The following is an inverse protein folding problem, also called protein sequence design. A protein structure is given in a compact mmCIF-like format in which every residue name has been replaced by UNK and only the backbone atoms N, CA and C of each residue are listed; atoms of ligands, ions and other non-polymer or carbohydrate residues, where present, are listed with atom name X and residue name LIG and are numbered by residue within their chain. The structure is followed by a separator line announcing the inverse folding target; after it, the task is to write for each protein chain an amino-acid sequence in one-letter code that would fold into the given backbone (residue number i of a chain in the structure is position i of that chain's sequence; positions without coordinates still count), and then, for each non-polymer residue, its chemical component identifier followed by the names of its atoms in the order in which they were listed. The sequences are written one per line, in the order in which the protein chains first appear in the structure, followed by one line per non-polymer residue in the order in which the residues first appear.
data_IF_130104239902
#
_entry.id   IF_130104239902
#
_cell.length_a   1.000
_cell.length_b   1.000
_cell.length_c   1.000
_cell.angle_alpha   90.00
_cell.angle_beta   90.00
_cell.angle_gamma   90.00
#
_symmetry.space_group_name_H-M   'P 1'
#
loop_
_entity.id
_entity.type
_entity.pdbx_description
1 polymer ?
#
# COMPACT_ATOMS: atom_id res chain seq x y z
N UNK A 1 -13.99 1.06 5.44
CA UNK A 1 -13.54 0.80 6.78
C UNK A 1 -14.31 1.92 7.79
N UNK A 2 -14.64 1.41 9.02
CA UNK A 2 -15.40 2.13 9.92
C UNK A 2 -14.36 1.61 11.16
N UNK A 3 -14.44 2.69 12.30
CA UNK A 3 -14.14 1.70 13.65
C UNK A 3 -14.44 3.27 14.80
N UNK A 4 -14.93 2.77 16.02
CA UNK A 4 -14.93 3.43 17.13
C UNK A 4 -13.63 3.79 17.86
N UNK A 5 -13.53 4.99 18.19
CA UNK A 5 -12.09 5.55 19.28
C UNK A 5 -12.94 4.75 20.58
N UNK A 6 -12.32 3.85 21.43
CA UNK A 6 -12.75 3.43 22.39
C UNK A 6 -11.78 3.56 23.87
N UNK A 7 -12.11 4.47 24.91
CA UNK A 7 -11.00 5.18 25.42
C UNK A 7 -11.20 4.27 26.70
N UNK A 8 -9.88 2.99 26.33
CA UNK A 8 -9.97 1.82 27.48
C UNK A 8 -8.67 2.20 28.23
N UNK A 9 -7.68 3.12 28.15
CA UNK A 9 -6.97 3.32 29.33
C UNK A 9 -6.25 4.39 29.39
N UNK A 10 -6.17 5.19 30.59
CA UNK A 10 -5.29 6.34 31.49
C UNK A 10 -5.09 7.47 31.27
N UNK A 11 -5.85 8.58 31.99
CA UNK A 11 -5.26 10.03 31.94
C UNK A 11 -4.24 10.58 31.84
N UNK A 12 -4.36 11.44 31.11
CA UNK A 12 -4.37 12.71 31.26
C UNK A 12 -5.40 13.56 30.25
N UNK A 13 -5.08 12.89 29.55
CA UNK A 13 -6.29 13.54 27.73
C UNK A 13 -7.27 12.74 28.09
N UNK A 14 -8.33 13.08 28.51
CA UNK A 14 -9.66 12.66 28.04
C UNK A 14 -10.04 13.27 27.49
N UNK A 15 -10.40 12.72 26.38
CA UNK A 15 -11.46 12.63 25.26
C UNK A 15 -12.56 12.48 25.69
N UNK A 16 -13.53 13.21 26.54
CA UNK A 16 -14.62 12.37 27.28
C UNK A 16 -15.72 11.67 26.83
N UNK A 17 -15.64 10.86 25.35
CA UNK A 17 -16.55 10.96 24.59
C UNK A 17 -16.19 9.82 23.03
N UNK A 18 -17.08 8.67 23.01
CA UNK A 18 -16.55 7.95 22.14
C UNK A 18 -16.96 8.85 20.74
N UNK A 19 -16.26 8.36 19.85
CA UNK A 19 -15.68 9.17 18.31
C UNK A 19 -15.83 8.35 17.73
N UNK A 20 -16.59 8.19 16.89
CA UNK A 20 -16.62 7.22 15.52
C UNK A 20 -15.49 8.11 14.29
N UNK A 21 -14.64 6.81 13.61
CA UNK A 21 -13.26 6.89 12.49
C UNK A 21 -14.05 6.32 11.85
N UNK A 22 -13.85 6.75 10.39
CA UNK A 22 -14.33 6.27 8.71
C UNK A 22 -12.95 6.21 8.18
N UNK A 23 -12.58 5.27 7.37
CA UNK A 23 -11.33 5.48 6.13
C UNK A 23 -11.81 4.88 5.02
N UNK A 24 -11.45 5.43 4.04
CA UNK A 24 -11.72 5.06 2.71
C UNK A 24 -10.62 4.29 2.02
N UNK A 25 -10.42 3.48 1.57
CA UNK A 25 -9.11 3.20 1.27
C UNK A 25 -9.01 2.50 -0.41
N UNK A 26 -8.44 3.16 -0.97
CA UNK A 26 -8.71 2.91 -2.68
C UNK A 26 -7.46 2.77 -3.19
N UNK A 27 -7.18 1.96 -3.98
CA UNK A 27 -5.83 0.58 -5.00
C UNK A 27 -6.31 1.02 -6.09
N UNK A 28 -5.25 1.10 -6.53
CA UNK A 28 -5.90 1.78 -8.28
C UNK A 28 -4.50 0.81 -8.64
N UNK A 29 -4.34 -0.27 -9.39
CA UNK A 29 -3.36 -1.05 -10.13
C UNK A 29 -3.12 -0.17 -11.80
N UNK A 30 -2.58 0.33 -11.69
CA UNK A 30 -2.31 0.63 -13.46
C UNK A 30 -1.61 -0.01 -14.14
N UNK A 31 -0.69 -0.82 -14.07
CA UNK A 31 0.05 -1.75 -14.20
C UNK A 31 0.84 -2.62 -13.41
N UNK A 32 1.54 -3.98 -13.75
CA UNK A 32 1.90 -4.91 -13.07
C UNK A 32 3.23 -4.09 -12.27
N UNK A 33 3.54 -3.21 -12.95
CA UNK A 33 4.52 -2.34 -11.88
C UNK A 33 4.21 -1.05 -10.89
N UNK A 34 3.37 -0.53 -11.58
CA UNK A 34 2.94 0.48 -11.02
C UNK A 34 1.40 0.70 -10.62
N UNK A 35 1.45 1.41 -9.13
CA UNK A 35 0.23 1.51 -7.77
C UNK A 35 0.36 2.02 -7.51
N UNK A 36 -0.86 2.51 -7.31
CA UNK A 36 -1.55 4.25 -6.52
C UNK A 36 -2.79 3.52 -5.44
N UNK A 37 -2.06 4.03 -4.39
CA UNK A 37 -3.24 3.91 -3.08
C UNK A 37 -3.30 5.35 -2.73
N UNK A 38 -4.75 5.60 -2.25
CA UNK A 38 -4.74 6.35 -1.87
C UNK A 38 -6.13 6.03 -0.43
N UNK A 39 -5.15 6.83 0.53
CA UNK A 39 -6.23 6.86 1.79
C UNK A 39 -6.89 7.63 2.16
N UNK A 40 -8.26 8.11 3.21
CA UNK A 40 -9.00 8.91 3.24
C UNK A 40 -9.54 8.99 4.27
N UNK A 41 -9.01 9.17 5.06
CA UNK A 41 -9.40 8.99 6.72
C UNK A 41 -10.00 10.28 7.36
N UNK A 42 -11.28 9.99 7.83
CA UNK A 42 -12.13 11.22 9.12
C UNK A 42 -11.82 10.80 10.49
N UNK A 43 -11.39 11.32 10.99
CA UNK A 43 -11.13 11.05 12.78
C UNK A 43 -12.01 12.09 13.45
N UNK A 44 -13.10 11.55 14.64
CA UNK A 44 -13.39 11.76 15.09
C UNK A 44 -15.07 13.22 14.65
N UNK A 45 -15.62 12.14 13.91
CA UNK A 45 -16.47 13.19 13.42
C UNK A 45 -17.81 13.54 14.25
N UNK A 46 -18.07 13.10 15.26
CA UNK A 46 -18.93 13.27 15.58
C UNK A 46 -18.31 14.81 17.34
N UNK A 47 -17.57 14.68 17.34
CA UNK A 47 -16.00 15.89 18.29
C UNK A 47 -16.34 16.83 17.91
N UNK A 48 -16.83 18.03 17.13
CA UNK A 48 -16.06 19.22 16.72
C UNK A 48 -15.13 20.24 16.92
N UNK A 49 -14.44 20.28 18.17
CA UNK A 49 -13.48 20.28 18.67
C UNK A 49 -11.97 19.44 18.65
N UNK A 50 -11.95 18.53 17.99
CA UNK A 50 -11.11 17.43 17.50
C UNK A 50 -10.96 16.59 16.36
N UNK A 51 -12.48 17.01 15.75
CA UNK A 51 -12.42 16.26 14.42
C UNK A 51 -11.15 16.88 13.49
N UNK A 52 -10.54 15.62 12.53
CA UNK A 52 -9.52 15.57 12.00
C UNK A 52 -10.02 14.68 10.46
N UNK A 53 -9.45 15.54 9.59
CA UNK A 53 -9.18 14.84 8.49
C UNK A 53 -7.92 14.67 7.68
N UNK A 54 -7.80 13.15 7.36
CA UNK A 54 -6.39 13.18 6.60
C UNK A 54 -6.37 12.49 5.39
N UNK A 55 -5.49 12.89 4.61
CA UNK A 55 -5.31 11.91 3.32
C UNK A 55 -3.61 11.26 3.20
N UNK A 56 -3.50 10.11 2.74
CA UNK A 56 -2.64 9.58 2.28
C UNK A 56 -2.26 9.40 0.61
N UNK A 57 -1.46 9.21 0.14
CA UNK A 57 -1.57 9.25 -1.16
C UNK A 57 0.16 8.40 -1.43
N UNK A 58 0.26 7.02 -1.85
CA UNK A 58 1.19 6.40 -2.07
C UNK A 58 1.57 5.92 -3.32
N UNK A 59 2.89 6.15 -4.23
CA UNK A 59 2.85 5.55 -5.22
C UNK A 59 3.99 5.03 -4.79
N UNK A 60 3.69 3.96 -5.76
CA UNK A 60 4.70 2.06 -6.05
C UNK A 60 5.39 2.41 -7.05
N UNK A 61 6.55 2.25 -7.57
CA UNK A 61 6.86 1.53 -8.71
C UNK A 61 8.12 0.83 -8.89
N UNK A 62 7.55 -0.26 -9.13
CA UNK A 62 8.89 -1.55 -9.61
C UNK A 62 9.34 -1.36 -10.51
N UNK A 63 10.92 -1.45 -10.33
CA UNK A 63 11.70 -0.79 -11.60
C UNK A 63 12.18 -2.17 -11.78
N UNK A 64 12.57 -3.04 -10.68
CA UNK A 64 12.53 -4.52 -11.40
C UNK A 64 11.78 -5.55 -10.64
N UNK A 65 11.69 -6.64 -10.25
CA UNK A 65 11.36 -7.74 -9.85
C UNK A 65 12.12 -7.80 -8.29
N UNK A 66 12.97 -6.90 -8.30
CA UNK A 66 14.04 -7.09 -6.90
C UNK A 66 14.21 -5.51 -6.39
N UNK A 67 13.42 -4.84 -7.20
CA UNK A 67 13.95 -3.63 -6.57
C UNK A 67 12.52 -2.25 -7.25
N UNK A 68 11.66 -1.51 -6.09
CA UNK A 68 10.84 -0.75 -5.99
C UNK A 68 11.14 0.43 -5.29
N UNK A 69 10.55 1.52 -5.74
CA UNK A 69 10.72 3.01 -5.33
C UNK A 69 9.21 2.85 -5.06
N UNK A 70 8.99 3.84 -3.82
CA UNK A 70 7.87 4.64 -3.72
C UNK A 70 7.74 5.93 -3.32
N UNK A 71 6.82 7.05 -3.26
CA UNK A 71 6.62 7.80 -3.24
C UNK A 71 5.23 8.35 -2.43
N UNK A 72 5.50 9.01 -0.96
CA UNK A 72 4.19 9.26 0.00
C UNK A 72 4.24 10.70 0.38
N UNK A 73 3.09 10.93 -0.16
CA UNK A 73 1.82 12.18 0.55
C UNK A 73 0.96 12.53 1.17
N UNK A 74 1.28 12.96 2.88
CA UNK A 74 0.31 12.83 3.55
C UNK A 74 -0.18 13.96 3.87
N UNK A 75 -1.63 14.52 4.08
CA UNK A 75 -2.02 15.59 4.69
C UNK A 75 -3.28 15.44 5.70
N UNK A 76 -2.93 15.98 6.76
CA UNK A 76 -3.82 15.98 8.27
C UNK A 76 -4.22 17.53 8.27
N UNK A 77 -5.47 17.41 8.58
CA UNK A 77 -6.33 18.96 8.41
C UNK A 77 -7.12 18.70 10.30
N UNK A 78 -6.27 19.50 11.17
CA UNK A 78 -6.97 19.57 12.39
C UNK A 78 -7.82 20.73 12.43
N UNK A 79 -8.15 20.90 13.31
CA UNK A 79 -9.48 22.41 13.39
C UNK A 79 -8.51 23.56 13.64
N UNK A 80 -7.22 23.48 14.18
CA UNK A 80 -6.35 24.39 14.88
C UNK A 80 -5.48 24.68 13.65
N UNK A 81 -4.32 23.98 13.39
CA UNK A 81 -3.56 23.65 12.41
C UNK A 81 -3.93 22.10 11.39
N UNK A 82 -2.60 22.61 10.53
CA UNK A 82 -2.27 21.60 9.20
C UNK A 82 -0.85 21.15 9.43
N UNK A 83 -0.90 19.80 9.00
CA UNK A 83 0.07 19.27 8.78
C UNK A 83 0.46 18.15 7.18
N UNK A 84 1.91 18.45 7.01
CA UNK A 84 1.73 18.10 5.23
C UNK A 84 2.79 17.20 5.69
N UNK A 85 2.93 16.47 5.26
CA UNK A 85 4.80 14.71 5.11
C UNK A 85 4.66 14.69 3.72
N UNK A 86 5.76 14.65 3.71
CA UNK A 86 5.96 13.96 2.03
C UNK A 86 7.49 13.10 2.53
N UNK A 87 7.45 12.50 1.48
CA UNK A 87 8.39 11.17 1.76
C UNK A 87 8.44 10.12 0.44
N UNK A 88 9.41 9.44 1.09
CA UNK A 88 9.56 8.13 -0.28
C UNK A 88 10.96 7.27 0.22
N UNK A 89 10.95 6.33 -0.19
CA UNK A 89 11.93 5.43 0.07
C UNK A 89 11.96 4.36 -1.47
N UNK A 90 13.01 3.00 -1.02
CA UNK A 90 13.63 2.04 -1.74
C UNK A 90 13.15 0.74 -0.97
N UNK A 91 13.23 0.31 -1.80
CA UNK A 91 12.94 -1.42 -1.34
C UNK A 91 13.93 -2.12 -2.25
N UNK A 92 14.51 -3.05 -1.87
CA UNK A 92 15.43 -4.03 -2.30
C UNK A 92 15.47 -5.51 -1.91
N UNK A 93 14.95 -6.14 -2.51
CA UNK A 93 14.98 -7.98 -2.44
C UNK A 93 16.60 -8.50 -3.02
N UNK A 94 17.02 -9.09 -1.42
CA UNK A 94 17.91 -9.70 -1.90
C UNK A 94 18.30 -11.22 -2.25
N UNK A 95 16.79 -11.26 -1.88
CA UNK A 95 16.43 -13.21 -2.08
C UNK A 95 15.15 -13.16 -1.76
N UNK A 96 14.35 -13.89 -2.77
CA UNK A 96 12.89 -14.21 -2.56
C UNK A 96 12.22 -13.84 -0.91
N UNK A 97 13.18 -14.30 0.23
CA UNK A 97 12.43 -14.06 1.67
C UNK A 97 13.24 -12.86 2.20
N UNK A 98 14.46 -12.13 1.32
CA UNK A 98 14.99 -11.26 2.33
C UNK A 98 14.94 -10.01 1.37
N UNK A 99 15.02 -8.56 2.31
CA UNK A 99 14.72 -7.67 1.65
C UNK A 99 14.84 -6.34 2.67
N UNK A 100 15.65 -5.45 2.07
CA UNK A 100 16.17 -4.34 2.55
C UNK A 100 15.58 -3.33 2.14
N UNK A 101 14.90 -2.03 2.79
CA UNK A 101 14.16 -0.78 2.78
C UNK A 101 15.41 0.13 3.15
N UNK A 102 14.78 1.55 2.56
CA UNK A 102 15.65 2.43 2.69
C UNK A 102 14.41 3.81 2.94
N UNK A 103 14.14 4.47 3.55
CA UNK A 103 13.27 5.50 3.82
C UNK A 103 13.79 7.21 4.09
N UNK A 104 12.99 8.07 3.47
CA UNK A 104 13.02 9.66 3.97
C UNK A 104 12.27 10.33 3.90
N UNK A 105 11.26 11.12 4.92
CA UNK A 105 10.30 11.47 5.21
C UNK A 105 10.56 13.06 5.90
N UNK A 106 10.09 13.71 4.97
CA UNK A 106 9.98 15.30 5.44
C UNK A 106 8.29 15.59 6.31
N UNK A 107 8.37 16.23 7.47
CA UNK A 107 7.11 16.83 7.61
C UNK A 107 7.26 18.63 7.81
N UNK A 108 5.73 19.31 7.23
CA UNK A 108 6.19 20.31 7.68
C UNK A 108 4.69 20.56 8.65
N UNK A 109 4.74 21.13 9.44
CA UNK A 109 4.31 21.77 10.42
C UNK A 109 3.64 23.51 10.30
N UNK A 110 2.64 23.95 10.42
CA UNK A 110 2.47 25.16 9.95
C UNK A 110 3.22 26.44 11.38
N UNK A 111 3.39 25.50 11.90
CA UNK A 111 4.05 26.15 13.38
C UNK A 111 5.63 26.28 13.42
N UNK A 112 5.83 26.32 12.15
CA UNK A 112 7.51 26.23 11.85
C UNK A 112 8.60 25.47 11.92
N UNK A 113 8.17 24.17 12.70
CA UNK A 113 9.31 22.85 12.88
C UNK A 113 8.76 22.05 11.49
N UNK A 114 9.56 22.14 10.76
CA UNK A 114 10.28 20.93 9.61
C UNK A 114 11.53 20.42 10.20
N UNK A 115 10.90 18.63 10.31
CA UNK A 115 11.73 17.75 10.98
C UNK A 115 11.78 16.81 9.32
N UNK A 116 13.49 16.11 9.81
CA UNK A 116 13.48 15.17 8.52
C UNK A 116 13.54 13.88 9.43
N UNK A 117 12.94 12.41 9.04
CA UNK A 117 12.67 11.24 9.76
C UNK A 117 13.50 10.42 8.44
N UNK A 118 14.90 9.65 9.06
CA UNK A 118 15.27 8.46 7.62
C UNK A 118 15.31 6.76 8.35
N UNK A 119 14.98 6.23 7.54
CA UNK A 119 14.96 5.11 8.31
C UNK A 119 15.72 3.82 7.33
N UNK A 120 16.29 2.73 7.67
CA UNK A 120 16.68 1.75 7.19
C UNK A 120 15.93 0.35 8.02
N UNK A 121 15.35 -0.31 7.03
CA UNK A 121 14.85 -1.50 7.66
C UNK A 121 15.26 -2.61 6.69
N UNK A 122 15.23 -3.64 7.74
CA UNK A 122 15.15 -4.99 7.47
C UNK A 122 14.37 -6.37 7.65
N UNK A 123 13.82 -6.90 6.26
CA UNK A 123 12.85 -7.61 6.56
C UNK A 123 12.65 -9.38 5.93
N UNK A 124 12.18 -9.78 6.95
CA UNK A 124 12.51 -11.69 6.50
C UNK A 124 10.94 -12.14 6.04
N UNK A 125 11.01 -12.73 5.15
CA UNK A 125 9.57 -13.71 5.05
C UNK A 125 9.89 -14.85 4.91
N UNK A 126 8.90 -15.72 5.84
CA UNK A 126 8.82 -17.24 6.05
C UNK A 126 7.77 -17.46 5.22
N UNK A 127 8.51 -18.13 4.14
CA UNK A 127 6.97 -19.08 3.57
C UNK A 127 7.20 -20.03 3.64
N UNK A 128 6.06 -20.56 4.57
CA UNK A 128 5.65 -22.14 4.73
C UNK A 128 4.55 -22.63 3.66
N UNK A 129 4.58 -22.56 2.49
CA UNK A 129 3.49 -23.17 2.09
C UNK A 129 3.96 -24.35 1.23
N UNK A 130 3.44 -25.17 2.07
CA UNK A 130 3.12 -26.60 1.32
C UNK A 130 1.76 -26.59 0.65
N UNK A 131 1.87 -26.05 -0.76
CA UNK A 131 0.65 -26.88 -1.76
C UNK A 131 1.39 -28.06 -2.20
N UNK A 132 -0.23 -28.41 -1.69
CA UNK A 132 -0.35 -30.02 -2.19
C UNK A 132 -0.58 -30.14 -3.74
N UNK A 133 0.11 -30.99 -4.35
CA UNK A 133 0.23 -30.61 -5.61
C UNK A 133 -1.89 -31.21 -5.90
N UNK A 134 -2.00 -30.66 -6.90
CA UNK A 134 -3.60 -30.29 -6.95
C UNK A 134 -3.16 -31.53 -7.97
N UNK A 135 -4.18 -32.92 -8.06
CA UNK A 135 -4.08 -33.54 -8.43
C UNK A 135 -4.66 -33.58 -9.75
N UNK A 136 -3.91 -33.71 -10.79
CA UNK A 136 -4.61 -33.90 -12.25
C UNK A 136 -6.25 -33.98 -12.39
N UNK A 137 -7.10 -33.20 -12.20
CA UNK A 137 -8.02 -33.73 -12.98
C UNK A 137 -8.63 -34.69 -14.05
N UNK A 138 -8.69 -35.98 -14.17
CA UNK A 138 -9.13 -37.21 -15.20
C UNK A 138 -10.17 -36.61 -15.72
N UNK A 139 -10.10 -35.40 -16.78
CA UNK A 139 -10.64 -34.97 -17.92
C UNK A 139 -10.90 -36.31 -19.01
N UNK A 140 -11.73 -37.19 -18.27
CA UNK A 140 -12.75 -38.17 -19.28
C UNK A 140 -13.44 -37.25 -20.17
N UNK A 141 -13.24 -36.92 -21.09
CA UNK A 141 -13.93 -36.93 -22.61
C UNK A 141 -13.07 -36.85 -23.30
N UNK A 142 -12.50 -37.69 -24.38
CA UNK A 142 -12.13 -37.34 -25.66
C UNK A 142 -13.05 -36.22 -26.61
N UNK A 143 -12.12 -35.86 -27.17
CA UNK A 143 -12.25 -35.31 -28.79
C UNK A 143 -11.14 -35.03 -29.59
N UNK A 144 -10.87 -35.91 -30.50
CA UNK A 144 -9.99 -35.94 -31.89
C UNK A 144 -8.46 -35.38 -31.71
N UNK A 145 -7.85 -35.93 -32.36
CA UNK A 145 -6.55 -34.86 -33.28
C UNK A 145 -7.18 -34.77 -34.06
N UNK A 146 -7.22 -33.10 -34.83
CA UNK A 146 -7.36 -33.04 -36.27
C UNK A 146 -5.91 -32.48 -36.50
N UNK A 147 -5.18 -33.41 -37.33
CA UNK A 147 -3.95 -32.83 -37.81
C UNK A 147 -4.21 -32.18 -38.96
N UNK A 148 -4.00 -30.71 -39.41
CA UNK A 148 -3.62 -30.27 -40.66
C UNK A 148 -2.65 -29.55 -40.45
N UNK A 149 -1.70 -29.99 -41.02
CA UNK A 149 -0.67 -29.16 -42.19
C UNK A 149 -1.07 -28.48 -43.12
N UNK A 150 -0.63 -27.07 -42.93
CA UNK A 150 -0.41 -26.13 -43.97
C UNK A 150 1.08 -25.57 -44.46
N UNK A 151 1.64 -25.67 -45.72
CA UNK A 151 2.85 -25.59 -46.20
C UNK A 151 2.69 -23.73 -45.91
N UNK A 152 3.93 -23.31 -46.05
CA UNK A 152 4.66 -22.13 -46.55
C UNK A 152 4.68 -21.69 -47.62
N UNK A 153 4.31 -20.94 -48.47
CA UNK A 153 5.40 -20.16 -49.42
C UNK A 153 4.98 -18.67 -49.75
N UNK A 154 5.72 -17.75 -49.48
CA UNK A 154 4.77 -16.30 -50.09
C UNK A 154 6.20 -15.41 -49.92
N UNK A 155 7.69 -15.30 -51.15
CA UNK A 155 8.15 -14.36 -50.86
C UNK A 155 7.99 -13.20 -51.63
N UNK A 156 8.05 -12.16 -52.23
CA UNK A 156 8.59 -10.89 -53.13
C UNK A 156 7.02 -10.21 -52.45
N UNK A 157 7.73 -8.43 -52.51
CA UNK A 157 8.70 -7.66 -52.92
C UNK A 157 9.55 -6.80 -52.54
#
# INVERSE_FOLDING_TARGET
YAGLNTNFLSKPHKLNRLSPKAAILLQHDFSDYFIWVNNIIGDHLNLQEYRNYGYISTLIISLTDRFSLYGEHQGTFYKQYKEFKVGGGMAYLLSPTWQIDINLHRNFNKENNTYYQGGLGVSWRLDRHYDKPKRPKKDGSGRRKGKRKFKLFGKKS
#
